data_IF_549836451001
#
_entry.id   IF_549836451001
#
_cell.length_a   1.000
_cell.length_b   1.000
_cell.length_c   1.000
_cell.angle_alpha   90.00
_cell.angle_beta   90.00
_cell.angle_gamma   90.00
#
_symmetry.space_group_name_H-M   'P 1'
#
loop_
_entity.id
_entity.type
_entity.pdbx_description
1 polymer ?
#
# COMPACT_ATOMS: atom_id res chain seq x y z
N UNK A 1 19.58 -5.90 26.54
CA UNK A 1 19.33 -5.99 24.83
C UNK A 1 20.28 -6.44 24.00
N UNK A 2 19.26 -7.75 23.18
CA UNK A 2 20.38 -9.13 23.12
C UNK A 2 20.52 -8.32 21.32
N UNK A 3 22.30 -8.22 21.49
CA UNK A 3 22.75 -7.81 20.15
C UNK A 3 22.20 -8.92 18.99
N UNK A 4 21.82 -10.39 19.07
CA UNK A 4 21.85 -11.24 17.92
C UNK A 4 20.54 -11.13 17.69
N UNK A 5 19.43 -10.37 18.58
CA UNK A 5 17.83 -10.39 18.29
C UNK A 5 18.12 -8.94 17.30
N UNK A 6 18.80 -8.13 17.34
CA UNK A 6 19.06 -6.55 16.76
C UNK A 6 19.76 -7.11 14.94
N UNK A 7 20.78 -8.23 15.31
CA UNK A 7 21.15 -8.42 13.81
C UNK A 7 20.37 -9.36 12.67
N UNK A 8 19.89 -10.01 13.26
CA UNK A 8 18.27 -10.73 12.93
C UNK A 8 17.05 -9.65 12.32
N UNK A 9 16.92 -8.70 13.00
CA UNK A 9 16.27 -7.84 12.20
C UNK A 9 16.43 -6.64 11.53
N UNK A 10 17.86 -6.67 11.36
CA UNK A 10 18.31 -5.84 10.68
C UNK A 10 18.75 -6.86 9.18
N UNK A 11 18.96 -7.31 9.27
CA UNK A 11 19.28 -8.43 7.72
C UNK A 11 17.68 -8.63 6.90
N UNK A 12 16.76 -8.38 7.53
CA UNK A 12 15.83 -8.49 6.23
C UNK A 12 15.32 -6.65 5.89
N UNK A 13 16.15 -5.79 6.43
CA UNK A 13 15.72 -4.33 5.50
C UNK A 13 17.49 -4.02 4.93
N UNK A 14 18.32 -5.18 4.50
CA UNK A 14 19.46 -5.03 3.73
C UNK A 14 18.90 -4.87 2.43
N UNK A 15 18.11 -5.83 1.94
CA UNK A 15 17.69 -5.92 0.87
C UNK A 15 16.75 -4.04 0.06
N UNK A 16 15.73 -3.99 0.78
CA UNK A 16 15.72 -2.63 0.32
C UNK A 16 16.05 -1.73 0.86
N UNK A 17 16.45 -1.56 1.54
CA UNK A 17 17.28 -0.34 1.98
C UNK A 17 18.82 -0.08 0.76
N UNK A 18 18.75 -1.48 0.28
CA UNK A 18 20.05 -1.28 -0.54
C UNK A 18 19.49 -1.09 -2.01
N UNK A 19 18.48 -1.20 -2.61
CA UNK A 19 17.63 -0.58 -4.13
C UNK A 19 17.37 0.70 -3.56
N UNK A 20 17.14 1.21 -2.40
CA UNK A 20 16.86 2.35 -2.47
C UNK A 20 18.02 3.32 -2.31
N UNK A 21 18.65 2.78 -1.88
CA UNK A 21 20.29 3.38 -1.96
C UNK A 21 21.40 3.76 -3.22
N UNK A 22 20.52 2.68 -4.16
CA UNK A 22 21.02 2.56 -5.29
C UNK A 22 20.09 3.66 -6.12
N UNK A 23 19.89 3.77 -5.67
CA UNK A 23 18.63 4.60 -6.79
C UNK A 23 18.31 6.46 -5.92
N UNK A 24 18.61 6.52 -4.98
CA UNK A 24 19.63 8.03 -4.05
C UNK A 24 20.89 8.13 -5.10
N UNK A 25 21.88 7.16 -4.89
CA UNK A 25 22.76 7.55 -5.64
C UNK A 25 22.85 7.80 -7.07
N UNK A 26 21.70 6.93 -7.79
CA UNK A 26 21.38 7.37 -9.56
C UNK A 26 21.10 9.29 -9.41
N UNK A 27 20.11 9.53 -8.00
CA UNK A 27 19.61 10.99 -8.46
C UNK A 27 20.63 11.82 -7.91
N UNK A 28 21.85 11.53 -7.30
CA UNK A 28 22.55 12.39 -6.31
C UNK A 28 23.07 12.86 -7.86
N UNK A 29 24.21 11.26 -8.35
CA UNK A 29 24.97 11.45 -9.71
C UNK A 29 24.38 12.52 -10.73
N UNK A 30 22.85 12.71 -11.21
CA UNK A 30 22.38 13.49 -11.91
C UNK A 30 22.09 15.01 -11.38
N UNK A 31 22.36 15.46 -10.47
CA UNK A 31 22.43 16.36 -9.75
C UNK A 31 22.43 16.48 -8.02
N UNK A 32 22.96 17.69 -7.35
CA UNK A 32 23.12 17.81 -5.97
C UNK A 32 22.02 18.09 -5.56
N UNK A 33 21.22 19.07 -6.19
CA UNK A 33 19.64 19.70 -6.13
C UNK A 33 18.68 18.89 -5.62
N UNK A 34 18.88 17.54 -5.70
CA UNK A 34 18.21 16.27 -5.54
C UNK A 34 17.69 16.58 -4.43
N UNK A 35 18.54 16.86 -2.94
CA UNK A 35 17.83 17.18 -1.32
C UNK A 35 17.32 18.17 -1.34
N UNK A 36 17.59 19.51 -2.22
CA UNK A 36 17.00 21.00 -2.00
C UNK A 36 15.57 21.02 -1.18
N UNK A 37 15.24 21.26 -0.26
CA UNK A 37 14.03 22.10 0.38
C UNK A 37 13.81 23.24 -0.06
N UNK A 38 12.75 23.76 -0.50
CA UNK A 38 12.29 25.22 -0.86
C UNK A 38 11.12 24.81 -0.07
N UNK A 39 11.14 26.61 0.71
CA UNK A 39 10.05 27.13 1.58
C UNK A 39 9.23 28.02 0.42
N UNK A 40 7.86 27.30 0.07
CA UNK A 40 6.99 28.03 -1.19
C UNK A 40 5.88 28.37 -0.05
N UNK A 41 5.20 29.78 -0.24
CA UNK A 41 3.83 30.22 0.44
C UNK A 41 3.74 29.46 1.78
N UNK A 42 4.74 29.30 2.99
CA UNK A 42 4.98 28.62 3.89
C UNK A 42 4.52 26.86 4.50
N UNK A 43 4.50 26.81 2.92
CA UNK A 43 5.00 24.80 2.66
C UNK A 43 6.49 24.64 2.52
N UNK A 44 6.62 23.44 2.85
CA UNK A 44 7.78 22.87 2.42
C UNK A 44 7.87 21.94 1.08
N UNK A 45 8.39 22.86 0.27
CA UNK A 45 8.55 21.80 -1.19
C UNK A 45 9.81 21.48 -1.39
N UNK A 46 10.01 20.57 -2.14
CA UNK A 46 10.96 19.49 -2.56
C UNK A 46 10.87 17.96 -3.08
N UNK A 47 11.90 17.45 -3.68
CA UNK A 47 11.95 16.43 -3.56
C UNK A 47 11.79 15.08 -2.80
N UNK A 48 12.08 15.24 -1.49
CA UNK A 48 11.81 14.35 -0.59
C UNK A 48 10.20 14.56 0.32
N UNK A 49 10.00 15.50 0.59
CA UNK A 49 8.68 16.22 0.34
C UNK A 49 7.54 15.36 -0.53
N UNK A 50 8.12 15.73 -1.77
CA UNK A 50 6.63 15.16 -2.76
C UNK A 50 7.20 13.75 -2.87
N UNK A 51 8.18 13.02 -2.58
CA UNK A 51 7.93 11.76 -2.46
C UNK A 51 7.15 10.79 -1.44
N UNK A 52 6.96 11.64 -0.19
CA UNK A 52 6.77 11.07 1.14
C UNK A 52 5.15 11.35 0.63
N UNK A 53 4.75 12.52 -0.23
CA UNK A 53 3.16 12.94 -0.54
C UNK A 53 3.12 11.73 -1.84
N UNK A 54 4.15 11.49 -2.46
CA UNK A 54 3.51 10.78 -4.09
C UNK A 54 3.56 9.16 -3.18
N UNK A 55 3.81 8.75 -2.21
CA UNK A 55 4.06 7.57 -1.61
C UNK A 55 2.51 7.33 -0.68
N UNK A 56 1.70 8.52 -0.14
CA UNK A 56 1.26 8.44 0.82
C UNK A 56 -0.18 7.44 0.77
N UNK A 57 -0.30 7.03 -0.68
CA UNK A 57 -1.98 6.08 -0.78
C UNK A 57 -0.92 4.38 -0.88
N UNK A 58 0.08 4.56 -1.51
CA UNK A 58 0.95 3.37 -1.72
C UNK A 58 1.30 2.58 -0.48
N UNK A 59 1.82 3.34 0.70
CA UNK A 59 1.83 3.01 1.93
C UNK A 59 1.04 2.54 2.79
N UNK A 60 -0.03 3.43 2.58
CA UNK A 60 -1.50 2.52 3.43
C UNK A 60 -1.74 1.21 2.90
N UNK A 61 -1.56 1.15 1.08
CA UNK A 61 -1.94 0.02 0.75
C UNK A 61 -0.79 -1.12 1.13
N UNK A 62 -0.03 -0.89 0.82
CA UNK A 62 0.61 -1.87 1.16
C UNK A 62 1.27 -2.10 2.50
N UNK A 63 0.54 -1.59 3.27
CA UNK A 63 0.65 -2.17 4.97
C UNK A 63 -0.74 -3.15 4.72
N UNK A 64 -1.44 -2.74 4.21
CA UNK A 64 -2.87 -3.41 4.57
C UNK A 64 -2.74 -4.87 3.27
N UNK A 65 -2.19 -4.66 2.56
CA UNK A 65 -1.69 -6.20 1.39
C UNK A 65 -0.14 -6.94 2.39
N UNK A 66 0.36 -5.95 3.18
CA UNK A 66 1.51 -7.47 4.20
C UNK A 66 0.40 -7.97 5.00
N UNK A 67 -0.57 -7.71 5.54
CA UNK A 67 -1.49 -8.55 5.86
C UNK A 67 -2.35 -9.43 5.35
N UNK A 68 -2.70 -9.57 4.21
CA UNK A 68 -3.37 -10.37 3.71
C UNK A 68 -2.27 -11.48 2.83
N UNK A 69 -1.33 -10.70 2.44
CA UNK A 69 -0.20 -11.55 1.91
C UNK A 69 0.64 -12.80 2.95
N UNK A 70 0.74 -12.51 4.09
CA UNK A 70 1.70 -12.76 5.23
C UNK A 70 0.42 -14.10 5.58
N UNK A 71 -0.78 -13.79 5.89
CA UNK A 71 -1.90 -14.72 6.08
C UNK A 71 -2.32 -15.82 5.44
N UNK A 72 -2.67 -14.96 4.08
CA UNK A 72 -3.70 -15.69 3.05
C UNK A 72 -2.72 -16.71 2.39
N UNK A 73 -1.23 -16.45 2.10
CA UNK A 73 -0.13 -17.12 1.20
C UNK A 73 -0.59 -16.95 -0.24
N UNK A 74 -1.12 -15.28 -0.51
CA UNK A 74 -1.53 -14.67 -1.59
C UNK A 74 -1.92 -13.26 -1.63
N UNK A 75 -1.97 -12.73 -2.70
CA UNK A 75 -2.48 -11.15 -2.63
C UNK A 75 -3.92 -10.53 -3.09
N UNK A 76 -4.31 -9.65 -2.73
CA UNK A 76 -5.57 -9.04 -3.45
C UNK A 76 -5.28 -7.74 -4.25
N UNK A 77 -5.59 -8.43 -5.42
CA UNK A 77 -5.62 -7.44 -6.63
C UNK A 77 -6.44 -6.56 -6.89
N UNK A 78 -7.62 -6.73 -5.69
CA UNK A 78 -9.30 -5.25 -6.03
C UNK A 78 -8.46 -4.43 -5.66
N UNK A 79 -7.82 -4.20 -4.62
CA UNK A 79 -7.18 -3.25 -3.44
C UNK A 79 -7.26 -1.92 -4.34
N UNK A 80 -7.42 -1.62 -5.89
CA UNK A 80 -7.39 -0.37 -6.22
C UNK A 80 -8.55 -0.19 -6.66
N UNK A 81 -9.17 -0.88 -7.14
CA UNK A 81 -10.29 -0.72 -7.50
C UNK A 81 -11.30 -1.00 -6.29
N UNK A 82 -11.05 -1.54 -5.08
CA UNK A 82 -12.09 -1.52 -3.79
C UNK A 82 -11.52 0.17 -3.07
N UNK A 83 -10.27 1.00 -3.39
CA UNK A 83 -10.24 2.60 -3.07
C UNK A 83 -11.02 3.01 -3.87
N UNK A 84 -11.37 2.80 -5.37
CA UNK A 84 -12.49 3.49 -6.36
C UNK A 84 -13.57 3.41 -5.44
N UNK A 85 -14.19 2.46 -5.04
CA UNK A 85 -15.34 2.48 -4.69
C UNK A 85 -15.86 3.09 -3.19
N UNK A 86 -14.80 3.31 -2.60
CA UNK A 86 -14.59 3.69 -1.41
C UNK A 86 -14.65 5.32 -1.12
N UNK A 87 -13.70 5.84 -2.41
CA UNK A 87 -13.57 7.19 -2.49
C UNK A 87 -15.30 7.69 -3.91
N UNK A 88 -15.31 6.48 -4.14
CA UNK A 88 -16.77 7.09 -4.93
C UNK A 88 -17.73 7.04 -3.80
N UNK A 89 -18.47 5.81 -2.71
CA UNK A 89 -19.12 6.83 -1.64
C UNK A 89 -18.65 8.14 -1.25
N UNK A 90 -17.35 7.89 -0.88
CA UNK A 90 -16.70 9.47 0.12
C UNK A 90 -17.68 10.77 -0.98
N UNK A 91 -17.32 10.97 -2.32
CA UNK A 91 -17.13 12.01 -3.02
C UNK A 91 -19.03 12.04 -2.70
N UNK A 92 -19.58 11.15 -2.86
CA UNK A 92 -20.85 10.73 -3.24
C UNK A 92 -21.67 11.65 -2.18
N UNK A 93 -21.09 11.27 -0.94
CA UNK A 93 -21.84 12.36 0.45
C UNK A 93 -21.63 13.57 0.10
N UNK A 94 -20.05 13.83 -0.09
CA UNK A 94 -20.00 15.50 -0.56
C UNK A 94 -20.67 15.82 -1.21
N UNK A 95 -20.79 15.54 -2.19
CA UNK A 95 -22.05 16.45 -3.84
C UNK A 95 -23.46 16.61 -3.44
N UNK A 96 -23.88 15.16 -2.27
CA UNK A 96 -25.54 15.49 -1.76
C UNK A 96 -25.63 16.66 -0.48
N UNK A 97 -24.66 16.92 -0.02
CA UNK A 97 -24.75 17.76 0.81
C UNK A 97 -24.59 19.17 0.34
N UNK A 98 -25.66 20.04 1.23
CA UNK A 98 -26.07 21.34 0.71
C UNK A 98 -24.44 22.29 1.17
N UNK A 99 -23.91 21.95 2.07
CA UNK A 99 -22.65 22.92 2.42
C UNK A 99 -21.43 21.58 2.95
N UNK A 100 -20.35 21.72 2.56
CA UNK A 100 -18.99 20.55 2.89
C UNK A 100 -18.27 21.49 4.27
N UNK A 101 -18.80 20.87 5.24
CA UNK A 101 -18.17 20.74 6.37
C UNK A 101 -17.34 20.17 6.97
N UNK A 102 -16.45 20.28 7.89
CA UNK A 102 -15.53 18.92 8.48
C UNK A 102 -16.76 17.71 9.24
N UNK A 103 -17.62 18.11 9.55
CA UNK A 103 -18.81 17.06 10.03
C UNK A 103 -19.28 16.22 8.74
N UNK A 104 -19.28 16.95 7.36
CA UNK A 104 -19.86 15.97 6.45
C UNK A 104 -18.27 15.11 6.04
N UNK A 105 -17.51 15.51 5.74
CA UNK A 105 -16.15 15.17 5.65
C UNK A 105 -16.22 14.05 6.65
N UNK A 106 -15.66 13.54 7.79
CA UNK A 106 -15.79 13.10 8.74
C UNK A 106 -16.89 11.77 8.39
N UNK A 107 -17.95 12.34 8.13
CA UNK A 107 -19.31 10.76 7.62
C UNK A 107 -18.67 10.14 6.52
N UNK A 108 -18.53 11.16 5.42
CA UNK A 108 -17.97 10.21 4.01
C UNK A 108 -16.69 9.93 4.63
N UNK A 109 -15.71 9.67 5.02
CA UNK A 109 -14.38 8.84 5.64
C UNK A 109 -15.47 7.93 6.48
N UNK A 110 -15.85 8.16 7.53
CA UNK A 110 -16.38 7.03 8.05
C UNK A 110 -17.52 6.01 7.13
N UNK A 111 -18.29 6.58 6.34
CA UNK A 111 -18.65 5.55 5.37
C UNK A 111 -18.45 4.89 4.44
N UNK A 112 -16.96 5.36 3.85
CA UNK A 112 -15.90 4.79 3.20
C UNK A 112 -15.68 3.63 3.52
N UNK A 113 -14.80 3.89 5.04
CA UNK A 113 -14.53 3.02 6.02
C UNK A 113 -15.02 1.73 6.38
N UNK A 114 -16.59 1.94 6.35
CA UNK A 114 -17.57 0.88 6.35
C UNK A 114 -17.30 0.08 5.05
N UNK A 115 -17.87 1.26 4.29
CA UNK A 115 -17.84 -0.01 2.87
C UNK A 115 -16.55 -0.57 2.30
N UNK A 116 -15.32 -0.09 2.70
CA UNK A 116 -13.87 -0.79 2.89
C UNK A 116 -14.12 -2.06 3.67
N UNK A 117 -14.45 -1.75 4.58
CA UNK A 117 -14.66 -3.28 5.80
C UNK A 117 -15.53 -4.14 5.30
N UNK A 118 -16.38 -3.88 4.70
CA UNK A 118 -17.43 -4.78 3.78
C UNK A 118 -17.39 -5.17 2.66
N UNK A 119 -16.32 -4.70 1.29
CA UNK A 119 -15.47 -4.60 0.33
C UNK A 119 -14.11 -6.70 1.38
N UNK A 120 -14.08 -5.87 2.10
CA UNK A 120 -12.52 -6.85 2.87
C UNK A 120 -13.39 -8.19 3.35
N UNK A 121 -14.68 -7.91 4.15
CA UNK A 121 -15.38 -9.14 4.85
C UNK A 121 -15.71 -9.98 3.20
N UNK A 122 -16.44 -9.44 2.27
CA UNK A 122 -16.39 -9.97 1.02
C UNK A 122 -15.42 -10.79 0.49
N UNK A 123 -14.39 -10.49 0.42
CA UNK A 123 -13.17 -10.75 -0.21
C UNK A 123 -12.92 -11.86 1.15
N UNK A 124 -12.41 -11.40 1.98
CA UNK A 124 -11.82 -12.50 3.40
C UNK A 124 -12.91 -13.29 3.57
N UNK A 125 -14.29 -13.99 3.28
CA UNK A 125 -15.14 -14.37 3.28
C UNK A 125 -14.61 -15.49 2.33
N UNK A 126 -14.74 -15.65 1.13
CA UNK A 126 -14.47 -16.28 -0.18
C UNK A 126 -12.53 -17.16 -0.01
N UNK A 127 -11.98 -16.23 0.54
CA UNK A 127 -10.59 -16.89 0.59
C UNK A 127 -10.70 -17.66 1.94
N UNK A 128 -11.55 -16.76 3.47
CA UNK A 128 -10.78 -17.91 4.63
C UNK A 128 -12.21 -18.83 4.81
N UNK A 129 -13.91 -18.98 4.31
CA UNK A 129 -14.43 -19.52 4.77
C UNK A 129 -14.76 -20.21 3.54
N UNK A 130 -14.65 -19.96 2.42
CA UNK A 130 -15.28 -21.02 0.58
C UNK A 130 -13.53 -21.63 0.20
N UNK A 131 -12.54 -20.96 1.10
CA UNK A 131 -11.27 -21.39 0.29
C UNK A 131 -10.68 -21.31 -0.79
N UNK A 132 -11.23 -20.19 -1.79
CA UNK A 132 -10.71 -19.78 -2.97
C UNK A 132 -9.79 -19.40 -2.98
N UNK A 133 -8.80 -19.53 -3.57
CA UNK A 133 -7.49 -19.40 -3.64
C UNK A 133 -7.78 -17.19 -3.57
N UNK A 134 -6.83 -16.88 -2.99
CA UNK A 134 -6.77 -15.47 -2.85
C UNK A 134 -6.92 -14.46 -4.28
N UNK A 135 -6.19 -14.84 -4.91
CA UNK A 135 -5.51 -14.18 -6.63
C UNK A 135 -7.34 -14.38 -7.11
N UNK A 136 -8.33 -15.46 -7.44
CA UNK A 136 -8.92 -15.68 -7.75
C UNK A 136 -9.97 -15.21 -7.32
N UNK A 137 -10.33 -15.17 -6.23
CA UNK A 137 -11.47 -14.50 -5.17
C UNK A 137 -11.46 -12.91 -5.42
N UNK A 138 -10.39 -12.29 -5.36
CA UNK A 138 -10.18 -10.79 -5.63
C UNK A 138 -10.39 -10.53 -7.08
N UNK A 139 -10.24 -11.39 -8.09
CA UNK A 139 -10.36 -10.91 -9.60
C UNK A 139 -11.60 -10.85 -9.60
N UNK A 140 -12.92 -11.08 -9.23
CA UNK A 140 -14.44 -10.98 -9.14
C UNK A 140 -14.63 -9.19 -9.12
N UNK A 141 -13.84 -8.59 -8.02
CA UNK A 141 -14.11 -7.45 -7.87
C UNK A 141 -13.49 -6.92 -8.31
N UNK A 142 -12.20 -7.25 -8.91
CA UNK A 142 -11.17 -6.44 -9.99
C UNK A 142 -12.12 -6.02 -10.91
N UNK A 143 -12.36 -6.49 -11.77
CA UNK A 143 -13.46 -6.93 -12.72
C UNK A 143 -14.53 -5.68 -12.94
N UNK A 144 -14.97 -6.38 -11.82
CA UNK A 144 -16.44 -5.89 -11.86
C UNK A 144 -16.88 -4.02 -11.10
N UNK A 145 -15.35 -4.14 -10.22
CA UNK A 145 -15.79 -3.04 -9.49
C UNK A 145 -15.57 -1.80 -9.90
N UNK A 146 -14.28 -1.29 -10.87
CA UNK A 146 -14.98 -0.11 -11.71
C UNK A 146 -16.04 0.31 -11.98
N UNK A 147 -16.80 -0.83 -12.91
CA UNK A 147 -18.12 -0.19 -13.28
C UNK A 147 -19.15 -0.08 -11.87
N UNK A 148 -18.41 -0.72 -10.54
CA UNK A 148 -19.63 -0.28 -9.47
C UNK A 148 -19.15 0.57 -9.31
N UNK A 149 -17.89 1.30 -9.33
CA UNK A 149 -17.94 2.41 -8.42
C UNK A 149 -18.33 4.04 -9.51
N UNK A 150 -18.38 3.28 -10.95
CA UNK A 150 -18.80 4.22 -11.64
C UNK A 150 -20.44 4.62 -11.27
N UNK A 151 -20.56 3.74 -11.42
CA UNK A 151 -22.53 3.47 -11.17
C UNK A 151 -22.72 4.37 -9.57
N UNK A 152 -22.20 4.19 -8.57
CA UNK A 152 -22.35 4.84 -7.35
C UNK A 152 -21.56 6.50 -7.83
N UNK A 153 -20.85 7.30 -8.42
CA UNK A 153 -20.47 8.36 -8.82
C UNK A 153 -21.51 8.54 -9.55
N UNK A 154 -22.05 8.11 -10.99
CA UNK A 154 -23.21 8.62 -11.44
C UNK A 154 -22.20 9.38 -12.45
N UNK A 155 -21.58 10.01 -12.82
CA UNK A 155 -20.68 11.00 -13.71
C UNK A 155 -19.28 10.44 -13.43
N UNK A 156 -18.30 10.86 -14.89
CA UNK A 156 -17.10 10.28 -15.61
C UNK A 156 -16.07 11.27 -14.54
N UNK A 157 -16.51 12.18 -13.63
CA UNK A 157 -15.30 12.91 -12.70
C UNK A 157 -16.37 13.79 -12.06
N UNK A 158 -16.31 13.74 -11.53
CA UNK A 158 -16.90 14.86 -10.53
C UNK A 158 -15.90 15.44 -10.01
N UNK A 159 -15.60 16.69 -9.97
CA UNK A 159 -15.10 17.89 -9.53
C UNK A 159 -15.11 18.00 -7.74
N UNK A 160 -14.70 17.72 -6.86
CA UNK A 160 -14.71 18.73 -5.31
C UNK A 160 -14.07 19.59 -5.00
N UNK A 161 -14.55 20.74 -5.96
CA UNK A 161 -13.84 22.11 -6.16
C UNK A 161 -14.33 22.97 -4.56
N UNK A 162 -13.96 22.66 -3.41
CA UNK A 162 -14.21 22.92 -1.92
C UNK A 162 -12.78 23.11 -1.36
N UNK A 163 -12.33 24.28 -0.70
CA UNK A 163 -11.53 24.68 0.23
C UNK A 163 -11.27 23.63 1.13
N UNK A 164 -11.82 23.24 2.29
CA UNK A 164 -11.45 22.06 2.76
C UNK A 164 -10.79 20.60 2.21
N UNK A 165 -12.13 20.29 0.52
CA UNK A 165 -11.23 19.26 0.41
C UNK A 165 -9.51 19.20 -0.06
N UNK A 166 -9.34 20.65 -0.67
CA UNK A 166 -8.34 21.39 -1.50
C UNK A 166 -7.34 20.90 -0.77
N UNK A 167 -7.56 21.76 1.28
CA UNK A 167 -6.59 21.78 2.56
C UNK A 167 -6.08 19.96 2.52
N UNK A 168 -7.11 19.33 2.58
CA UNK A 168 -6.95 17.81 3.15
C UNK A 168 -5.89 17.14 1.84
N UNK A 169 -6.32 17.81 0.43
CA UNK A 169 -5.41 17.15 -0.53
C UNK A 169 -3.82 17.87 -0.77
N UNK A 170 -3.68 18.71 0.04
CA UNK A 170 -3.15 19.61 -0.22
C UNK A 170 -1.79 20.15 1.22
N UNK A 171 -1.77 21.39 1.28
CA UNK A 171 -1.48 22.25 2.70
C UNK A 171 -2.32 22.69 3.65
N UNK A 172 -2.72 22.69 4.94
CA UNK A 172 -3.24 23.40 5.43
C UNK A 172 -2.58 24.62 6.38
N UNK A 173 -3.47 25.85 6.42
CA UNK A 173 -3.05 27.05 6.83
C UNK A 173 -1.84 26.53 8.07
N UNK A 174 -1.20 27.33 8.54
CA UNK A 174 0.13 27.42 9.60
C UNK A 174 0.45 25.55 9.85
N UNK A 175 0.62 24.75 8.78
CA UNK A 175 0.91 23.18 8.85
C UNK A 175 1.96 23.54 7.53
N UNK A 176 3.03 23.63 7.92
CA UNK A 176 4.38 23.82 6.39
C UNK A 176 4.84 22.21 5.79
N UNK A 177 3.61 21.42 6.29
CA UNK A 177 3.61 19.83 5.96
C UNK A 177 2.52 19.60 4.97
N UNK A 178 2.46 19.15 3.87
CA UNK A 178 1.44 18.52 2.76
C UNK A 178 0.40 17.68 3.93
N UNK A 179 -0.45 17.62 4.08
CA UNK A 179 -1.71 17.12 4.87
C UNK A 179 -1.76 15.25 4.80
N UNK A 180 -1.59 14.55 3.18
CA UNK A 180 -1.43 13.45 3.16
C UNK A 180 -0.56 13.05 3.64
N UNK A 181 0.65 13.49 3.92
CA UNK A 181 1.70 13.14 4.97
C UNK A 181 1.45 12.58 6.20
N UNK A 182 0.80 13.86 6.75
CA UNK A 182 0.46 13.76 8.12
C UNK A 182 -0.43 12.33 8.58
N UNK A 183 -1.32 12.53 7.39
CA UNK A 183 -2.65 11.65 7.43
C UNK A 183 -1.59 9.72 7.23
N UNK A 184 -0.82 9.90 6.53
CA UNK A 184 -0.28 8.87 6.16
C UNK A 184 1.10 8.63 7.79
N UNK A 185 1.03 9.02 8.14
CA UNK A 185 2.31 9.39 9.78
C UNK A 185 1.01 8.50 10.45
N UNK A 186 -0.17 9.79 11.03
CA UNK A 186 -0.65 9.15 11.76
C UNK A 186 -1.41 7.50 11.38
N UNK A 187 -1.82 7.24 10.15
CA UNK A 187 -2.48 5.56 10.15
C UNK A 187 -1.40 5.00 10.43
N UNK A 188 0.31 4.97 10.01
CA UNK A 188 1.16 4.02 10.63
C UNK A 188 1.16 4.33 11.81
N UNK A 189 1.40 5.25 12.75
CA UNK A 189 1.04 5.50 13.74
C UNK A 189 0.17 4.65 14.62
N UNK A 190 -0.95 4.67 14.15
CA UNK A 190 -2.12 3.78 14.64
C UNK A 190 -1.99 2.21 14.42
N UNK A 191 -1.34 2.00 12.87
CA UNK A 191 -0.98 0.14 13.01
C UNK A 191 0.25 -0.28 13.97
N UNK A 192 1.13 0.55 13.72
CA UNK A 192 2.05 0.35 14.92
C UNK A 192 1.30 0.37 16.42
N UNK A 193 0.43 0.93 16.53
CA UNK A 193 -0.42 0.85 18.18
C UNK A 193 -0.85 -0.35 18.13
N UNK A 194 -1.54 -1.05 16.93
CA UNK A 194 -2.49 -2.29 16.78
C UNK A 194 -1.78 -3.11 16.86
N UNK A 195 0.00 -3.10 16.51
CA UNK A 195 0.85 -4.33 16.54
C UNK A 195 1.77 -4.43 18.09
N UNK A 196 1.53 -3.17 19.03
CA UNK A 196 1.93 -3.07 20.07
C UNK A 196 1.16 -3.54 21.10
N UNK A 197 -0.28 -3.59 20.55
CA UNK A 197 -1.25 -3.34 22.03
C UNK A 197 -1.64 -5.15 21.60
N UNK A 198 -1.58 -5.62 21.00
CA UNK A 198 -2.18 -6.94 20.36
C UNK A 198 -1.17 -7.96 19.94
N UNK A 199 -1.47 -8.87 19.69
CA UNK A 199 -0.53 -10.27 19.24
C UNK A 199 -0.85 -10.87 17.84
N UNK A 200 -1.17 -9.60 16.81
CA UNK A 200 -2.02 -10.03 15.70
C UNK A 200 -0.90 -10.27 15.06
N UNK A 201 0.19 -9.86 14.58
CA UNK A 201 1.48 -9.94 14.06
C UNK A 201 1.87 -11.84 14.13
N UNK A 202 1.76 -12.37 15.36
CA UNK A 202 1.92 -13.31 15.93
C UNK A 202 1.12 -14.34 15.51
N UNK A 203 -0.08 -13.86 15.00
CA UNK A 203 -1.35 -14.68 14.84
C UNK A 203 -0.93 -15.11 13.23
N UNK A 204 -0.99 -13.41 12.57
CA UNK A 204 -0.96 -13.45 11.07
C UNK A 204 0.11 -14.37 10.56
N UNK A 205 1.32 -14.13 10.95
CA UNK A 205 2.58 -14.90 10.84
C UNK A 205 2.61 -16.43 11.12
N UNK A 206 2.01 -17.08 12.27
CA UNK A 206 1.90 -18.57 12.29
C UNK A 206 0.59 -19.00 11.02
N UNK A 207 -0.29 -18.50 11.12
CA UNK A 207 -1.39 -18.92 10.41
C UNK A 207 -0.87 -18.62 8.62
N UNK A 208 -0.07 -17.93 8.64
CA UNK A 208 0.77 -17.97 6.75
C UNK A 208 1.75 -19.03 6.80
N UNK A 209 2.82 -19.64 8.18
CA UNK A 209 3.77 -20.30 7.89
C UNK A 209 2.76 -22.07 8.01
N UNK A 210 1.99 -22.39 8.50
CA UNK A 210 1.37 -23.85 8.63
C UNK A 210 -0.32 -23.46 9.65
N UNK A 211 -1.30 -23.60 8.57
CA UNK A 211 -2.39 -23.28 8.80
C UNK A 211 -3.22 -24.74 10.08
N UNK A 212 -2.35 -26.07 9.88
CA UNK A 212 -2.52 -26.78 11.33
C UNK A 212 -2.18 -27.02 12.40
N UNK A 213 -1.06 -26.59 12.05
CA UNK A 213 -0.10 -25.64 13.82
C UNK A 213 -0.84 -24.83 14.12
N UNK A 214 -1.12 -23.74 13.31
CA UNK A 214 -2.27 -22.83 14.35
C UNK A 214 -3.22 -22.96 15.14
N UNK A 215 -4.04 -23.95 14.47
CA UNK A 215 -5.24 -24.57 14.70
C UNK A 215 -5.03 -25.75 16.09
N UNK A 216 -3.57 -26.21 16.20
CA UNK A 216 -3.45 -26.75 17.30
C UNK A 216 -3.00 -26.05 18.30
N UNK A 217 -2.64 -24.84 18.26
CA UNK A 217 -2.25 -24.23 19.22
C UNK A 217 -3.56 -23.10 19.58
N UNK A 218 -4.27 -23.30 18.93
CA UNK A 218 -5.56 -22.44 19.80
C UNK A 218 -6.47 -20.86 18.70
N UNK A 219 -5.46 -21.08 17.58
CA UNK A 219 -5.81 -19.92 16.64
C UNK A 219 -6.11 -20.39 15.92
N UNK A 220 -7.22 -19.86 15.43
CA UNK A 220 -8.27 -19.76 14.49
C UNK A 220 -8.19 -19.01 12.85
N UNK A 221 -7.42 -19.95 12.14
CA UNK A 221 -7.08 -19.20 10.67
C UNK A 221 -8.02 -18.88 10.27
N UNK A 222 -9.43 -19.10 10.04
CA UNK A 222 -10.01 -18.36 9.50
C UNK A 222 -10.67 -16.99 9.48
N UNK A 223 -10.43 -16.88 10.85
CA UNK A 223 -10.87 -15.37 11.86
C UNK A 223 -9.98 -14.85 11.28
N UNK A 224 -8.42 -15.34 11.27
CA UNK A 224 -7.41 -14.02 11.22
C UNK A 224 -7.45 -14.08 9.92
N UNK A 225 -7.74 -14.91 9.14
CA UNK A 225 -7.73 -14.32 7.08
C UNK A 225 -8.66 -13.53 7.26
N UNK A 226 -10.11 -13.80 7.42
CA UNK A 226 -11.28 -12.71 7.55
C UNK A 226 -10.57 -11.28 7.96
N UNK A 227 -10.30 -11.11 9.30
CA UNK A 227 -9.71 -10.23 9.56
C UNK A 227 -8.78 -8.84 8.70
N UNK A 228 -7.69 -9.95 8.19
CA UNK A 228 -6.36 -8.91 7.78
C UNK A 228 -7.26 -8.82 6.29
N UNK A 229 -8.14 -9.11 5.12
CA UNK A 229 -8.80 -8.92 4.73
C UNK A 229 -10.04 -7.68 5.02
N UNK A 230 -10.34 -7.45 5.90
CA UNK A 230 -11.61 -6.44 6.69
C UNK A 230 -10.12 -5.41 7.18
N UNK A 231 -8.87 -5.40 7.31
CA UNK A 231 -8.36 -4.06 7.63
C UNK A 231 -7.57 -4.05 6.40
N UNK A 232 -7.47 -4.95 5.38
CA UNK A 232 -6.94 -4.20 3.88
C UNK A 232 -8.09 -3.74 3.41
N UNK A 233 -9.21 -3.68 3.61
CA UNK A 233 -10.48 -3.18 3.05
C UNK A 233 -10.18 -1.72 4.09
N UNK A 234 -9.99 -1.78 5.12
CA UNK A 234 -9.95 -0.10 5.33
C UNK A 234 -9.24 0.41 5.24
N UNK A 235 -7.65 0.09 4.62
CA UNK A 235 -6.64 0.53 3.98
C UNK A 235 -6.89 1.28 3.16
N UNK A 236 -7.78 0.51 2.14
CA UNK A 236 -8.07 0.82 0.59
C UNK A 236 -9.25 1.93 1.07
N UNK A 237 -9.93 2.14 1.77
CA UNK A 237 -10.81 3.43 2.10
C UNK A 237 -9.80 4.86 2.45
N UNK A 238 -9.50 4.11 3.53
CA UNK A 238 -8.22 5.73 4.11
C UNK A 238 -7.49 6.06 2.59
N UNK A 239 -6.61 4.97 1.75
CA UNK A 239 -6.28 5.28 0.36
C UNK A 239 -6.82 6.40 -0.48
N UNK A 240 -8.48 5.65 -0.57
CA UNK A 240 -9.47 6.45 -1.55
C UNK A 240 -9.62 7.53 -1.29
N UNK A 241 -10.04 7.94 -0.29
CA UNK A 241 -10.09 9.28 0.92
C UNK A 241 -8.76 10.00 0.30
N UNK A 242 -7.69 9.94 0.73
CA UNK A 242 -6.41 10.91 0.39
C UNK A 242 -5.99 10.91 -1.14
N UNK A 243 -6.49 9.81 -2.14
CA UNK A 243 -6.13 10.37 -3.32
C UNK A 243 -7.53 11.00 -4.32
N UNK A 244 -8.54 11.16 -3.79
CA UNK A 244 -9.71 11.86 -4.20
C UNK A 244 -9.51 12.96 -3.71
N UNK A 245 -8.75 13.29 -2.58
CA UNK A 245 -8.70 14.83 -1.57
C UNK A 245 -7.27 15.64 -2.67
N UNK A 246 -6.29 14.40 -2.83
CA UNK A 246 -5.25 15.20 -3.66
C UNK A 246 -5.84 15.20 -5.34
N UNK A 247 -6.16 14.59 -5.87
CA UNK A 247 -6.52 15.08 -7.33
C UNK A 247 -7.54 16.23 -7.36
N UNK A 248 -8.43 15.97 -6.21
CA UNK A 248 -9.45 17.55 -6.48
C UNK A 248 -10.71 17.07 -7.33
N UNK A 249 -10.64 15.58 -7.75
CA UNK A 249 -11.93 15.03 -8.51
C UNK A 249 -11.79 13.26 -8.30
N UNK A 250 -12.69 12.68 -8.63
CA UNK A 250 -13.28 11.31 -8.20
C UNK A 250 -12.78 11.18 -10.32
N UNK A 251 -12.52 10.25 -10.60
CA UNK A 251 -11.98 9.40 -11.82
C UNK A 251 -12.10 7.70 -11.71
N UNK A 252 -13.37 7.22 -11.75
CA UNK A 252 -14.17 5.69 -11.62
C UNK A 252 -12.93 4.63 -12.39
N UNK A 253 -12.64 5.24 -13.52
CA UNK A 253 -11.44 4.79 -14.61
C UNK A 253 -10.17 4.69 -14.25
N UNK A 254 -9.46 5.93 -13.92
CA UNK A 254 -8.16 6.13 -13.44
C UNK A 254 -7.96 6.23 -12.31
N UNK A 255 -8.65 6.74 -10.73
CA UNK A 255 -8.24 6.51 -9.76
C UNK A 255 -7.09 5.23 -9.06
N UNK A 256 -6.16 5.51 -8.77
CA UNK A 256 -5.35 4.51 -8.23
C UNK A 256 -5.39 2.91 -9.00
N UNK A 257 -5.26 3.96 -10.37
CA UNK A 257 -5.36 2.41 -12.00
C UNK A 257 -3.80 1.88 -11.12
N UNK A 258 -3.65 0.51 -11.86
CA UNK A 258 -2.53 -0.92 -11.49
C UNK A 258 -1.85 -0.43 -10.08
N UNK A 259 -2.86 0.21 -9.13
CA UNK A 259 -1.64 0.90 -7.48
C UNK A 259 -1.62 -0.56 -6.70
N UNK A 260 -2.36 -1.86 -7.16
CA UNK A 260 -2.37 -3.39 -6.73
C UNK A 260 -1.13 -3.92 -7.18
N UNK A 261 -0.57 -3.51 -8.09
CA UNK A 261 0.71 -4.38 -8.84
C UNK A 261 1.84 -3.73 -7.66
N UNK A 262 1.62 -2.06 -7.67
CA UNK A 262 2.70 -1.27 -6.83
C UNK A 262 2.59 -1.79 -5.38
N UNK A 263 1.74 -2.02 -4.70
CA UNK A 263 1.23 -2.54 -3.51
C UNK A 263 1.98 -3.95 -3.13
N UNK A 264 1.72 -4.90 -4.28
CA UNK A 264 2.35 -6.56 -4.25
C UNK A 264 4.12 -6.03 -4.25
N UNK A 265 4.33 -5.07 -5.50
CA UNK A 265 5.76 -5.34 -5.36
C UNK A 265 6.23 -4.33 -4.04
N UNK A 266 5.48 -3.79 -3.85
CA UNK A 266 5.90 -2.96 -2.32
C UNK A 266 6.27 -3.72 -1.37
N UNK A 267 5.17 -5.13 -1.08
CA UNK A 267 5.37 -5.97 0.10
C UNK A 267 6.79 -6.52 -0.12
N UNK A 268 6.82 -7.18 -1.65
CA UNK A 268 7.65 -7.90 -1.71
C UNK A 268 9.06 -7.20 -2.07
N UNK A 269 9.64 -6.04 -2.79
CA UNK A 269 10.83 -5.52 -2.14
C UNK A 269 11.00 -5.37 -0.38
N UNK A 270 9.86 -5.07 0.28
CA UNK A 270 9.99 -4.35 1.73
C UNK A 270 10.63 -6.63 2.27
N UNK A 271 10.69 -7.35 1.70
CA UNK A 271 10.84 -8.56 2.32
C UNK A 271 10.20 -9.28 3.03
N UNK A 272 9.15 -9.43 2.08
CA UNK A 272 8.28 -10.26 2.73
C UNK A 272 8.08 -11.15 1.89
N UNK A 273 7.56 -12.49 2.46
CA UNK A 273 6.98 -13.37 1.58
C UNK A 273 6.00 -13.38 0.79
N UNK A 274 6.41 -13.65 -0.47
CA UNK A 274 4.81 -13.36 -1.50
C UNK A 274 3.98 -14.93 -1.13
N UNK A 275 4.58 -15.82 -0.72
CA UNK A 275 4.28 -17.46 -0.22
C UNK A 275 3.60 -17.16 1.16
N UNK A 276 3.86 -16.50 2.12
CA UNK A 276 3.25 -16.06 3.23
C UNK A 276 4.08 -16.43 4.37
N UNK A 277 3.63 -15.77 5.29
CA UNK A 277 4.21 -16.69 6.43
C UNK A 277 5.35 -15.43 6.93
N UNK A 278 5.48 -14.38 6.45
CA UNK A 278 6.42 -13.66 7.05
C UNK A 278 5.78 -12.06 6.77
N UNK A 279 6.07 -11.57 7.96
CA UNK A 279 5.47 -10.05 8.21
C UNK A 279 6.08 -9.39 8.71
N UNK A 280 6.17 -8.20 7.88
CA UNK A 280 7.67 -7.02 8.04
C UNK A 280 6.98 -5.63 7.63
N UNK A 281 5.89 -4.91 8.14
CA UNK A 281 5.25 -3.79 7.91
C UNK A 281 6.46 -2.49 7.64
N UNK A 282 7.50 -2.45 8.43
CA UNK A 282 8.68 -1.61 8.03
C UNK A 282 9.12 -1.79 6.66
N UNK A 283 9.37 -3.16 6.40
CA UNK A 283 9.55 -3.32 5.64
C UNK A 283 8.91 -2.83 4.34
N UNK A 284 7.55 -3.58 4.21
CA UNK A 284 6.48 -2.71 3.16
C UNK A 284 6.28 -1.31 2.81
N UNK A 285 6.55 -0.25 4.24
CA UNK A 285 6.63 0.68 4.07
C UNK A 285 7.97 1.34 2.79
N UNK A 286 9.00 1.04 3.31
CA UNK A 286 10.34 1.29 2.60
C UNK A 286 10.35 0.61 1.28
N UNK A 287 9.67 -0.32 0.94
CA UNK A 287 9.06 -0.82 -0.64
C UNK A 287 8.39 -0.06 -1.13
N UNK A 288 7.51 0.12 -0.27
CA UNK A 288 6.14 1.48 -1.24
C UNK A 288 7.03 2.67 -1.46
N UNK A 289 7.79 3.05 -0.33
CA UNK A 289 8.64 4.52 -0.92
C UNK A 289 10.11 4.37 -1.84
N UNK A 290 10.97 2.95 -1.76
CA UNK A 290 11.90 2.38 -3.03
C UNK A 290 10.64 2.70 -4.59
N UNK A 291 9.56 2.52 -4.31
CA UNK A 291 8.87 2.44 -5.83
C UNK A 291 8.73 3.80 -5.78
N UNK A 292 7.85 4.81 -5.45
CA UNK A 292 7.96 6.23 -5.69
C UNK A 292 9.43 6.62 -5.88
N UNK A 293 10.27 6.59 -5.24
CA UNK A 293 11.64 7.16 -5.98
C UNK A 293 12.17 6.27 -6.84
N UNK A 294 11.76 5.48 -7.63
CA UNK A 294 11.94 4.41 -8.67
C UNK A 294 10.88 5.77 -9.64
N UNK A 295 9.77 5.31 -9.98
CA UNK A 295 8.76 5.91 -10.54
C UNK A 295 9.25 7.46 -11.05
N UNK A 296 9.46 8.79 -10.08
CA UNK A 296 10.09 9.80 -9.85
C UNK A 296 11.66 9.70 -10.40
N UNK A 297 12.47 8.69 -10.26
CA UNK A 297 14.07 8.74 -11.07
C UNK A 297 13.90 8.71 -12.31
N UNK A 298 12.43 7.77 -12.72
CA UNK A 298 12.29 7.48 -14.11
C UNK A 298 11.58 8.81 -14.89
N UNK A 299 10.98 9.76 -14.07
CA UNK A 299 10.17 10.70 -15.00
C UNK A 299 11.14 11.87 -14.41
N UNK A 300 12.55 11.92 -14.16
CA UNK A 300 13.57 12.89 -13.99
C UNK A 300 14.55 12.68 -15.36
N UNK A 301 14.47 10.71 -15.86
CA UNK A 301 15.33 10.60 -16.88
C UNK A 301 14.62 10.64 -17.67
N UNK A 302 13.59 11.56 -18.25
CA UNK A 302 12.47 11.60 -19.17
C UNK A 302 11.88 10.56 -19.72
N UNK A 303 11.90 9.24 -19.08
CA UNK A 303 11.22 8.58 -19.37
C UNK A 303 9.20 8.96 -19.46
N UNK A 304 8.50 8.35 -20.14
CA UNK A 304 7.56 8.64 -20.76
C UNK A 304 6.33 7.86 -19.66
N UNK A 305 5.61 8.45 -19.18
CA UNK A 305 4.43 8.04 -17.86
C UNK A 305 3.86 6.68 -18.05
N UNK A 306 3.78 6.16 -19.63
CA UNK A 306 3.13 4.74 -20.00
C UNK A 306 4.32 3.74 -20.19
N UNK A 307 5.97 3.97 -20.34
CA UNK A 307 6.89 3.21 -20.12
C UNK A 307 7.07 2.60 -19.09
N UNK A 308 7.36 4.06 -18.20
CA UNK A 308 7.63 3.55 -16.30
C UNK A 308 6.67 2.46 -15.71
N UNK A 309 5.26 2.06 -16.38
CA UNK A 309 4.80 0.71 -16.42
C UNK A 309 5.49 -0.09 -16.78
N UNK A 310 5.96 0.03 -17.91
CA UNK A 310 6.66 -1.37 -18.81
C UNK A 310 8.14 -1.67 -17.81
N UNK A 311 9.18 -0.41 -17.77
CA UNK A 311 9.85 -0.83 -16.90
C UNK A 311 9.61 -0.98 -15.20
N UNK A 312 8.48 -0.83 -14.44
CA UNK A 312 8.47 -1.64 -13.58
C UNK A 312 7.65 -2.95 -13.24
N UNK A 313 6.88 -3.08 -14.52
CA UNK A 313 6.85 -4.42 -14.38
C UNK A 313 8.06 -5.67 -15.21
N UNK A 314 9.08 -5.06 -15.84
CA UNK A 314 10.20 -5.86 -16.13
C UNK A 314 11.16 -6.17 -14.53
N UNK A 315 10.72 -4.94 -13.39
CA UNK A 315 11.80 -4.55 -12.26
C UNK A 315 11.17 -5.58 -11.53
N UNK A 316 9.75 -5.44 -11.52
CA UNK A 316 9.01 -7.01 -10.92
C UNK A 316 9.11 -8.29 -10.89
N UNK A 317 9.10 -8.91 -12.00
CA UNK A 317 10.09 -10.15 -12.87
C UNK A 317 11.41 -10.21 -12.35
N UNK A 318 12.57 -9.12 -12.41
CA UNK A 318 13.57 -9.38 -11.98
C UNK A 318 13.63 -9.60 -10.74
N UNK A 319 13.11 -8.89 -9.71
CA UNK A 319 12.57 -8.85 -8.45
C UNK A 319 11.96 -10.52 -7.89
N UNK A 320 11.47 -10.62 -8.61
CA UNK A 320 10.78 -11.98 -8.35
C UNK A 320 11.05 -13.09 -8.16
N UNK A 321 12.15 -12.97 -9.61
CA UNK A 321 13.26 -14.45 -9.88
C UNK A 321 14.21 -14.42 -8.66
N UNK A 322 15.07 -13.01 -8.63
CA UNK A 322 16.28 -12.66 -7.46
C UNK A 322 15.48 -13.07 -6.03
N UNK A 323 14.52 -13.06 -5.54
CA UNK A 323 13.41 -13.23 -4.23
C UNK A 323 13.26 -14.49 -4.55
N UNK A 324 13.22 -15.49 -5.46
CA UNK A 324 12.55 -17.12 -5.94
C UNK A 324 13.66 -18.36 -4.75
N UNK A 325 12.99 -18.81 -3.78
CA UNK A 325 13.63 -20.08 -3.26
C UNK A 325 14.43 -20.87 -4.49
N UNK A 326 13.75 -21.05 -5.48
CA UNK A 326 14.46 -21.61 -6.48
C UNK A 326 15.78 -21.40 -7.03
N UNK A 327 16.01 -20.29 -6.61
CA UNK A 327 17.05 -19.30 -7.47
C UNK A 327 18.39 -19.63 -6.55
N UNK A 328 18.02 -19.18 -5.14
CA UNK A 328 18.85 -19.38 -4.03
C UNK A 328 19.10 -20.76 -3.54
N UNK A 329 18.14 -22.09 -3.80
CA UNK A 329 18.62 -23.35 -3.95
C UNK A 329 19.68 -23.42 -4.60
N UNK A 330 19.54 -22.78 -6.21
CA UNK A 330 20.11 -23.26 -7.42
C UNK A 330 21.73 -22.73 -6.88
N UNK A 331 22.03 -21.04 -6.51
CA UNK A 331 23.23 -20.54 -6.10
C UNK A 331 23.79 -21.36 -4.73
N UNK A 332 22.94 -21.83 -4.09
CA UNK A 332 23.30 -22.85 -2.65
C UNK A 332 24.34 -23.74 -3.14
N UNK A 333 23.87 -24.75 -3.74
CA UNK A 333 24.17 -25.88 -4.30
C UNK A 333 25.51 -25.52 -5.53
N UNK A 334 25.78 -24.60 -6.16
CA UNK A 334 26.02 -24.02 -7.03
C UNK A 334 27.77 -23.60 -6.55
N UNK A 335 27.49 -23.29 -5.19
CA UNK A 335 28.68 -22.90 -4.53
C UNK A 335 29.47 -24.05 -3.71
N UNK A 336 28.15 -24.82 -2.77
CA UNK A 336 28.57 -26.13 -2.96
C UNK A 336 29.70 -27.36 -3.73
N UNK A 337 29.47 -27.01 -5.28
CA UNK A 337 29.83 -27.81 -6.42
C UNK A 337 30.98 -27.05 -6.47
N UNK A 338 31.58 -25.84 -6.10
CA UNK A 338 33.01 -25.24 -6.12
C UNK A 338 33.68 -25.05 -5.36
N UNK A 339 33.35 -25.67 -4.55
CA UNK A 339 34.36 -26.03 -3.00
C UNK A 339 34.34 -24.78 -2.03
N UNK A 340 33.16 -23.68 -2.02
CA UNK A 340 33.78 -22.45 -1.10
C UNK A 340 32.47 -22.55 0.05
#
# INVERSE_FOLDING_TARGET
>A
MNLSRVKGSISHLIFPLSILGILIIINLIKGADYFSIKMINGAIYGNIPNILFGASELVILSIGMTFVTASSRGQDISVGVAAAITSAVFVQILLNASEITWFIIMQGLLASCVIGMLIGAFNGSLVAIFKVQPMVATLILFTAGRSISFMIDGKLSPILANDLTSRIGGVMPGIPIQTPIILTAAFIALIALLLKTTNIRLYVETVGINEKAARLNGINPVKIKFLTYVILGLCCAVAGFIAVSKAGRHDSVNILKFVEMDAILAVAIGGNALSGGKFSITGSIIGAYTIEVLSRTLLRLEVGTETIKAFKAVFIIILMIVSSPALREYIARARLRKGE
#
